data_IF_359067207947
#
_entry.id   IF_359067207947
#
_cell.length_a   1.000
_cell.length_b   1.000
_cell.length_c   1.000
_cell.angle_alpha   90.00
_cell.angle_beta   90.00
_cell.angle_gamma   90.00
#
_symmetry.space_group_name_H-M   'P 1'
#
loop_
_entity.id
_entity.type
_entity.pdbx_description
1 polymer ?
#
# COMPACT_ATOMS: atom_id res chain seq x y z
N UNK A 1 -75.87 6.66 39.06
CA UNK A 1 -74.30 6.36 39.73
C UNK A 1 -73.73 5.79 38.75
N UNK A 2 -72.99 6.05 37.39
CA UNK A 2 -71.95 5.23 36.72
C UNK A 2 -70.77 4.94 37.35
N UNK A 3 -70.18 4.46 37.52
CA UNK A 3 -69.14 3.48 37.84
C UNK A 3 -67.84 3.90 36.68
N UNK A 4 -67.10 4.28 37.31
CA UNK A 4 -65.96 4.73 36.53
C UNK A 4 -64.90 3.60 36.22
N UNK A 5 -64.65 2.81 35.30
CA UNK A 5 -63.51 1.87 34.90
C UNK A 5 -62.16 2.54 34.54
N UNK A 6 -60.84 2.37 35.60
CA UNK A 6 -59.35 3.16 34.89
C UNK A 6 -58.81 1.90 34.00
N UNK A 7 -58.53 2.17 32.77
CA UNK A 7 -57.36 1.16 32.37
C UNK A 7 -56.65 1.48 32.15
N UNK A 8 -55.60 0.80 32.60
CA UNK A 8 -54.71 0.35 32.99
C UNK A 8 -53.69 0.01 31.65
N UNK A 9 -52.88 1.62 30.98
CA UNK A 9 -52.15 1.39 29.41
C UNK A 9 -50.71 0.63 30.54
N UNK A 10 -50.57 -0.64 30.35
CA UNK A 10 -48.58 -1.02 30.55
C UNK A 10 -48.05 -0.75 28.98
N UNK A 11 -47.26 0.25 29.52
CA UNK A 11 -46.16 0.35 28.62
C UNK A 11 -44.87 -0.72 28.54
N UNK A 12 -45.02 -1.71 27.19
CA UNK A 12 -43.82 -2.42 26.83
C UNK A 12 -42.50 -1.85 26.86
N UNK A 13 -41.24 -1.77 27.16
CA UNK A 13 -40.07 -1.24 27.01
C UNK A 13 -39.59 -2.52 26.17
N UNK A 14 -39.55 -3.07 24.92
CA UNK A 14 -38.52 -3.87 24.72
C UNK A 14 -36.94 -3.44 24.53
N UNK A 15 -36.11 -3.99 25.61
CA UNK A 15 -35.09 -3.80 25.22
C UNK A 15 -34.87 -4.02 24.31
N UNK A 16 -33.95 -3.55 23.03
CA UNK A 16 -33.34 -4.12 22.18
C UNK A 16 -31.98 -4.22 22.56
N UNK A 17 -31.60 -5.98 22.53
CA UNK A 17 -30.74 -6.44 22.86
C UNK A 17 -29.94 -6.20 21.65
N UNK A 18 -28.74 -5.23 21.66
CA UNK A 18 -27.84 -4.90 20.57
C UNK A 18 -26.41 -6.24 20.58
N UNK A 19 -26.84 -6.46 19.69
CA UNK A 19 -25.71 -7.82 19.30
C UNK A 19 -24.70 -6.84 18.75
N UNK A 20 -23.56 -6.89 20.15
CA UNK A 20 -22.35 -6.89 19.84
C UNK A 20 -21.80 -7.70 19.34
N UNK A 21 -20.75 -7.66 18.04
CA UNK A 21 -20.04 -8.40 17.14
C UNK A 21 -19.16 -9.56 18.08
N UNK A 22 -18.91 -10.59 17.68
CA UNK A 22 -18.67 -11.36 18.69
C UNK A 22 -16.58 -10.85 18.14
N UNK A 23 -15.85 -10.83 18.83
CA UNK A 23 -14.77 -11.38 18.72
C UNK A 23 -13.97 -12.49 18.56
N UNK A 24 -14.04 -12.73 17.01
CA UNK A 24 -12.96 -14.09 17.00
C UNK A 24 -12.04 -14.23 17.51
N UNK A 25 -11.79 -15.30 18.36
CA UNK A 25 -10.78 -15.94 19.17
C UNK A 25 -9.47 -16.49 18.12
N UNK A 26 -8.64 -16.40 18.36
CA UNK A 26 -7.28 -16.75 18.14
C UNK A 26 -8.16 -18.07 16.61
N UNK A 27 -7.53 -17.94 15.51
CA UNK A 27 -7.86 -19.14 14.76
C UNK A 27 -6.83 -20.57 14.90
N UNK A 28 -7.40 -21.46 15.67
CA UNK A 28 -6.67 -23.00 16.16
C UNK A 28 -5.72 -23.10 14.93
N UNK A 29 -5.74 -22.85 13.92
CA UNK A 29 -4.76 -23.41 12.40
C UNK A 29 -3.62 -22.41 12.66
N UNK A 30 -3.89 -20.83 12.94
CA UNK A 30 -2.99 -19.76 13.29
C UNK A 30 -3.12 -19.21 14.06
N UNK A 31 -2.60 -19.41 15.57
CA UNK A 31 -2.74 -18.57 16.83
C UNK A 31 -2.44 -16.93 16.32
N UNK A 32 -1.26 -16.75 15.53
CA UNK A 32 -0.89 -15.35 15.51
C UNK A 32 -1.69 -14.32 13.90
N UNK A 33 -2.56 -15.11 13.83
CA UNK A 33 -3.29 -14.27 12.80
C UNK A 33 -4.22 -13.28 13.29
N UNK A 34 -3.98 -12.15 12.60
CA UNK A 34 -4.57 -11.16 13.28
C UNK A 34 -5.61 -9.98 12.01
N UNK A 35 -7.22 -10.46 12.30
CA UNK A 35 -8.20 -10.43 11.48
C UNK A 35 -7.94 -8.64 10.90
N UNK A 36 -7.32 -7.93 11.95
CA UNK A 36 -7.36 -6.41 11.75
C UNK A 36 -6.78 -6.07 11.09
N UNK A 37 -5.33 -6.60 11.48
CA UNK A 37 -4.53 -6.03 10.55
C UNK A 37 -4.31 -6.48 9.01
N UNK A 38 -4.69 -7.68 9.13
CA UNK A 38 -4.88 -8.97 7.43
C UNK A 38 -6.05 -7.75 6.52
N UNK A 39 -7.22 -7.14 7.32
CA UNK A 39 -7.99 -6.63 6.63
C UNK A 39 -7.17 -5.55 6.44
N UNK A 40 -6.74 -4.36 7.12
CA UNK A 40 -6.11 -3.58 6.95
C UNK A 40 -4.92 -3.29 5.83
N UNK A 41 -3.97 -4.15 6.01
CA UNK A 41 -3.22 -4.60 4.50
C UNK A 41 -3.86 -4.89 3.06
N UNK A 42 -5.37 -5.53 3.44
CA UNK A 42 -5.98 -5.73 2.27
C UNK A 42 -5.43 -7.45 1.80
N UNK A 43 -5.22 -7.82 2.90
CA UNK A 43 -4.72 -9.60 2.58
C UNK A 43 -6.07 -10.89 2.34
N UNK A 44 -5.48 -11.14 1.43
CA UNK A 44 -6.89 -12.52 1.31
C UNK A 44 -6.63 -13.58 2.49
N UNK A 45 -6.52 -14.84 2.12
CA UNK A 45 -7.06 -15.58 3.23
C UNK A 45 -5.70 -16.28 3.14
N UNK A 46 -5.01 -16.12 2.52
CA UNK A 46 -3.69 -16.77 2.66
C UNK A 46 -2.31 -15.84 2.51
N UNK A 47 -2.68 -14.59 3.22
CA UNK A 47 -1.99 -13.18 3.64
C UNK A 47 -1.21 -12.80 2.42
N UNK A 48 -2.04 -12.51 1.05
CA UNK A 48 -1.48 -12.41 -0.04
C UNK A 48 -2.51 -10.77 -0.40
N UNK A 49 -1.56 -10.72 -1.61
CA UNK A 49 -2.55 -9.11 -2.11
C UNK A 49 -2.05 -9.21 -3.68
N UNK A 50 -2.45 -8.47 -4.56
CA UNK A 50 -2.19 -7.93 -5.81
C UNK A 50 -1.57 -6.89 -5.67
N UNK A 51 -0.22 -6.49 -6.86
CA UNK A 51 0.47 -5.57 -6.77
C UNK A 51 1.14 -5.22 -8.24
N UNK A 52 1.50 -4.55 -8.28
CA UNK A 52 2.50 -4.06 -10.03
C UNK A 52 3.51 -3.97 -9.67
N UNK A 53 4.53 -4.47 -9.93
CA UNK A 53 5.81 -4.82 -9.81
C UNK A 53 6.53 -3.83 -11.26
N UNK A 54 7.35 -2.78 -11.14
CA UNK A 54 8.22 -2.48 -11.99
C UNK A 54 9.78 -2.47 -11.84
N UNK A 55 9.96 -2.83 -13.11
CA UNK A 55 11.54 -2.97 -13.19
C UNK A 55 12.10 -1.91 -13.75
N UNK A 56 12.73 -0.89 -13.71
CA UNK A 56 14.00 0.31 -14.27
C UNK A 56 14.67 -0.12 -14.58
N UNK A 57 15.20 0.01 -16.27
CA UNK A 57 16.20 -0.32 -16.86
C UNK A 57 16.82 0.96 -17.36
N UNK A 58 17.89 0.87 -17.43
CA UNK A 58 18.94 1.64 -18.13
C UNK A 58 18.00 2.19 -19.55
N UNK A 59 17.67 3.38 -19.88
CA UNK A 59 16.64 3.82 -20.74
C UNK A 59 17.88 4.47 -21.75
N UNK A 60 17.38 5.15 -23.04
CA UNK A 60 18.04 5.48 -24.52
C UNK A 60 18.72 6.89 -24.43
N UNK A 61 18.39 7.31 -23.29
CA UNK A 61 19.47 9.02 -23.20
C UNK A 61 19.72 9.00 -21.53
N UNK A 62 21.58 9.00 -21.86
CA UNK A 62 22.10 8.80 -20.86
C UNK A 62 22.42 10.11 -20.35
N UNK A 63 22.14 10.69 -19.12
CA UNK A 63 22.45 12.36 -18.72
C UNK A 63 24.07 11.90 -18.70
N UNK A 64 24.69 13.24 -18.48
CA UNK A 64 26.22 13.07 -18.55
C UNK A 64 26.21 13.71 -16.75
N UNK A 65 27.06 12.87 -16.35
CA UNK A 65 27.55 13.33 -14.41
C UNK A 65 27.65 15.31 -14.42
N UNK A 66 26.92 15.72 -13.58
CA UNK A 66 26.73 16.75 -13.39
C UNK A 66 25.69 17.89 -12.75
N UNK A 67 25.36 19.02 -12.93
CA UNK A 67 24.19 19.52 -12.24
C UNK A 67 22.98 19.07 -13.02
N UNK A 68 22.58 18.87 -14.00
CA UNK A 68 21.54 18.70 -14.90
C UNK A 68 20.98 17.31 -14.03
N UNK A 69 21.91 16.18 -13.99
CA UNK A 69 21.68 14.63 -13.36
C UNK A 69 21.41 15.13 -12.11
N UNK A 70 21.96 15.63 -11.38
CA UNK A 70 21.86 15.89 -9.77
C UNK A 70 20.89 16.22 -9.77
N UNK A 71 20.49 17.24 -10.34
CA UNK A 71 18.81 17.84 -10.20
C UNK A 71 17.89 16.89 -10.45
N UNK A 72 17.74 15.95 -11.80
CA UNK A 72 17.23 14.67 -11.98
C UNK A 72 16.75 14.03 -10.68
N UNK A 73 18.35 13.01 -9.98
CA UNK A 73 17.58 12.04 -9.44
C UNK A 73 17.29 12.89 -8.45
N UNK A 74 17.59 14.04 -7.76
CA UNK A 74 17.15 14.79 -6.35
C UNK A 74 15.64 15.06 -6.90
N UNK A 75 14.88 15.27 -7.67
CA UNK A 75 13.53 15.05 -8.47
C UNK A 75 13.17 13.78 -8.10
N UNK A 76 13.81 12.92 -8.59
CA UNK A 76 13.31 10.92 -8.95
C UNK A 76 13.20 10.40 -7.13
N UNK A 77 14.49 10.99 -6.26
CA UNK A 77 14.03 10.59 -4.97
C UNK A 77 12.94 11.33 -4.49
N UNK A 78 12.48 12.79 -4.40
CA UNK A 78 11.67 13.25 -3.76
C UNK A 78 10.04 12.69 -4.44
N UNK A 79 9.83 12.49 -5.55
CA UNK A 79 8.58 11.47 -6.64
C UNK A 79 8.75 10.32 -5.76
N UNK A 80 9.71 9.78 -5.51
CA UNK A 80 9.41 8.34 -4.77
C UNK A 80 9.06 8.93 -3.02
N UNK A 81 9.36 9.57 -2.34
CA UNK A 81 9.34 9.97 -1.28
C UNK A 81 7.80 10.04 -1.53
N UNK A 82 6.93 11.14 -2.43
CA UNK A 82 5.87 11.42 -1.93
C UNK A 82 4.76 10.47 -2.62
N UNK A 83 5.17 9.49 -3.43
CA UNK A 83 4.43 8.36 -3.88
C UNK A 83 4.08 7.47 -2.65
N UNK A 84 5.45 6.71 -1.59
CA UNK A 84 5.26 6.20 -0.73
C UNK A 84 4.69 6.45 0.55
N UNK A 85 4.85 8.36 0.61
CA UNK A 85 3.82 9.14 1.93
C UNK A 85 2.52 8.94 1.07
N UNK A 86 2.12 8.96 -0.19
CA UNK A 86 0.32 8.61 -0.41
C UNK A 86 0.00 7.36 0.07
N UNK A 87 1.27 6.35 0.27
CA UNK A 87 1.01 4.65 0.40
C UNK A 87 0.61 3.93 -0.96
N UNK A 88 1.03 4.84 -2.16
CA UNK A 88 0.93 3.77 -3.28
C UNK A 88 2.03 3.13 -4.16
N UNK A 89 3.59 3.85 -3.40
CA UNK A 89 5.01 2.67 -3.46
C UNK A 89 4.63 2.46 -2.01
N UNK A 90 4.90 0.70 -2.65
CA UNK A 90 5.25 0.18 -1.32
C UNK A 90 7.04 -0.39 -0.99
N UNK A 91 7.49 -0.38 -1.74
CA UNK A 91 8.71 -0.91 -2.08
C UNK A 91 9.67 -0.48 -2.94
N UNK A 92 10.87 0.76 -2.98
CA UNK A 92 11.76 0.71 -3.81
C UNK A 92 13.45 0.84 -3.51
N UNK A 93 14.00 0.35 -4.53
CA UNK A 93 14.98 -0.09 -4.15
C UNK A 93 16.31 -0.19 -5.66
N UNK A 94 17.74 -0.07 -5.35
CA UNK A 94 18.39 -0.18 -6.76
C UNK A 94 18.98 -1.68 -6.64
N UNK A 95 19.05 -1.81 -7.88
CA UNK A 95 19.92 -2.60 -8.01
C UNK A 95 21.46 -2.31 -8.80
N UNK A 96 22.19 -3.48 -9.21
CA UNK A 96 23.84 -3.50 -9.30
C UNK A 96 24.09 -3.34 -10.73
N UNK A 97 22.81 -3.17 -11.50
CA UNK A 97 23.41 -2.39 -12.89
C UNK A 97 23.54 -3.80 -14.02
N UNK A 98 23.51 -4.85 -13.34
CA UNK A 98 23.63 -6.23 -14.06
C UNK A 98 22.77 -6.25 -15.16
N UNK A 99 23.14 -6.21 -16.65
CA UNK A 99 21.70 -6.59 -17.74
C UNK A 99 21.21 -5.08 -18.08
N UNK A 100 21.62 -4.02 -17.19
CA UNK A 100 20.67 -2.51 -17.56
C UNK A 100 19.74 -2.54 -16.64
N UNK A 101 19.49 -3.32 -15.80
CA UNK A 101 19.00 -3.24 -14.25
C UNK A 101 19.23 -1.86 -13.40
N UNK A 102 18.68 -1.13 -13.21
CA UNK A 102 18.61 -0.29 -12.36
C UNK A 102 18.01 -0.16 -11.04
N UNK A 103 16.59 -0.71 -10.86
CA UNK A 103 15.83 -0.54 -9.62
C UNK A 103 14.55 -1.25 -9.86
N UNK A 104 13.50 -1.54 -8.30
CA UNK A 104 12.68 -2.05 -8.53
C UNK A 104 11.73 -0.93 -7.62
N UNK A 105 10.83 -1.32 -8.09
CA UNK A 105 9.33 -0.70 -7.52
C UNK A 105 8.36 -1.68 -7.39
N UNK A 106 7.69 -1.68 -6.24
CA UNK A 106 6.27 -2.06 -5.95
C UNK A 106 5.38 -1.15 -5.57
N UNK A 107 3.97 -1.48 -6.02
CA UNK A 107 3.00 -0.48 -6.34
C UNK A 107 2.40 -1.00 -5.87
N UNK A 108 1.28 -0.44 -4.66
CA UNK A 108 0.43 -0.61 -4.12
C UNK A 108 -1.21 -0.93 -4.98
N UNK A 109 -1.17 -1.22 -6.18
CA UNK A 109 -2.04 -1.28 -7.49
C UNK A 109 -2.59 -2.75 -7.95
N UNK A 110 -3.15 -3.17 -8.64
CA UNK A 110 -3.31 -4.23 -9.57
C UNK A 110 -3.39 -3.90 -10.61
N UNK A 111 -3.37 -2.28 -11.17
CA UNK A 111 -3.56 -1.77 -12.50
C UNK A 111 -2.39 -1.12 -13.09
N UNK A 112 -2.25 -1.56 -13.98
CA UNK A 112 -0.97 -1.66 -14.61
C UNK A 112 -1.03 0.07 -15.62
N UNK A 113 -1.63 0.06 -15.62
CA UNK A 113 -2.29 1.66 -16.77
C UNK A 113 -2.19 2.80 -15.59
N UNK A 114 -2.56 2.56 -14.35
CA UNK A 114 -2.95 3.49 -13.51
C UNK A 114 -1.90 3.74 -12.85
N UNK A 115 -1.42 2.70 -12.55
CA UNK A 115 0.71 2.30 -12.54
C UNK A 115 1.89 3.20 -13.49
N UNK A 116 1.39 2.93 -14.52
CA UNK A 116 2.18 3.93 -15.59
C UNK A 116 1.96 5.23 -15.59
N UNK A 117 1.07 5.65 -15.25
CA UNK A 117 0.55 7.02 -14.53
C UNK A 117 1.69 7.78 -13.72
N UNK A 118 1.54 7.01 -12.77
CA UNK A 118 2.56 7.51 -11.60
C UNK A 118 3.87 7.42 -11.98
N UNK A 119 4.22 6.20 -12.63
CA UNK A 119 5.66 6.17 -12.64
C UNK A 119 6.29 7.02 -13.73
N UNK A 120 5.43 7.71 -14.62
CA UNK A 120 5.57 8.67 -15.62
C UNK A 120 5.98 10.13 -14.85
N UNK A 121 5.26 10.10 -13.45
CA UNK A 121 5.96 11.77 -13.13
C UNK A 121 7.01 11.27 -12.76
N UNK A 122 7.96 10.31 -12.81
CA UNK A 122 9.30 10.31 -12.41
C UNK A 122 10.39 11.13 -13.38
N UNK A 123 11.27 11.91 -13.14
CA UNK A 123 11.90 12.78 -13.43
C UNK A 123 12.99 11.96 -15.08
N UNK A 124 13.50 10.77 -13.99
CA UNK A 124 14.63 9.81 -14.66
C UNK A 124 13.41 9.33 -15.72
N UNK A 125 12.14 9.07 -15.55
CA UNK A 125 11.40 8.27 -17.25
C UNK A 125 10.74 9.18 -17.80
N UNK A 126 10.96 10.60 -17.48
CA UNK A 126 10.49 11.45 -17.91
C UNK A 126 11.74 11.99 -19.53
N UNK A 127 12.37 12.22 -18.42
CA UNK A 127 14.00 12.76 -19.40
C UNK A 127 14.34 10.78 -19.83
N UNK A 128 14.25 9.95 -20.03
CA UNK A 128 14.69 9.00 -20.64
C UNK A 128 16.20 8.40 -20.61
N UNK A 129 16.29 8.62 -18.79
CA UNK A 129 17.43 8.10 -18.77
C UNK A 129 17.09 6.52 -17.87
N UNK A 130 15.93 6.71 -17.55
CA UNK A 130 15.58 4.88 -17.91
C UNK A 130 14.51 4.59 -18.28
N UNK A 131 13.74 3.89 -18.13
CA UNK A 131 12.85 2.96 -18.68
C UNK A 131 12.28 2.00 -17.95
N UNK A 132 10.80 1.71 -17.96
CA UNK A 132 9.98 1.09 -16.91
C UNK A 132 9.43 -0.13 -17.82
N UNK A 133 9.56 -1.67 -17.28
CA UNK A 133 8.49 -2.37 -16.94
C UNK A 133 8.11 -3.08 -16.63
N UNK A 134 6.39 -3.22 -16.40
CA UNK A 134 5.48 -3.34 -15.82
C UNK A 134 5.25 -4.85 -15.34
N UNK A 135 5.00 -5.60 -14.59
CA UNK A 135 4.47 -6.75 -13.74
C UNK A 135 3.51 -7.17 -13.03
N UNK A 136 2.12 -7.66 -13.25
CA UNK A 136 1.34 -7.87 -12.24
C UNK A 136 2.05 -9.06 -11.42
N UNK A 137 2.15 -8.85 -9.95
CA UNK A 137 2.54 -9.48 -9.07
C UNK A 137 1.48 -9.77 -7.99
N UNK A 138 1.61 -11.05 -7.06
CA UNK A 138 0.99 -11.43 -6.35
C UNK A 138 1.91 -11.99 -5.32
N UNK A 139 2.13 -11.22 -3.97
CA UNK A 139 2.91 -10.99 -3.12
C UNK A 139 2.38 -11.00 -1.69
N UNK A 140 3.00 -11.37 -0.77
CA UNK A 140 2.57 -11.40 0.70
C UNK A 140 1.97 -9.88 0.84
N UNK A 141 1.09 -9.71 1.33
CA UNK A 141 0.05 -8.19 2.07
C UNK A 141 0.72 -7.45 3.26
N UNK A 142 2.09 -8.18 3.77
CA UNK A 142 3.22 -7.82 4.77
C UNK A 142 3.71 -7.21 4.31
N UNK A 143 3.63 -6.90 2.49
CA UNK A 143 4.75 -5.61 2.15
C UNK A 143 4.25 -4.39 2.27
N UNK A 144 3.06 -4.44 2.58
CA UNK A 144 2.21 -2.79 2.94
C UNK A 144 2.58 -2.29 4.65
N UNK A 145 3.66 -2.77 5.01
CA UNK A 145 3.76 -2.86 6.28
C UNK A 145 5.58 -1.92 6.39
N UNK A 146 5.96 -2.08 4.90
CA UNK A 146 7.28 -1.57 4.71
C UNK A 146 7.72 -0.44 5.21
N UNK A 147 6.90 0.47 4.67
CA UNK A 147 7.14 2.17 5.13
C UNK A 147 7.10 1.97 6.83
N UNK A 148 6.20 1.56 7.13
CA UNK A 148 6.26 2.12 8.73
C UNK A 148 7.58 1.37 9.41
N UNK A 149 8.01 0.05 9.31
CA UNK A 149 8.98 -0.70 9.67
C UNK A 149 10.48 0.35 8.92
N UNK A 150 10.53 0.76 7.87
CA UNK A 150 11.66 2.13 7.53
C UNK A 150 11.64 3.10 8.28
N UNK A 151 10.67 3.99 8.25
CA UNK A 151 10.94 4.73 9.76
C UNK A 151 11.29 4.53 10.84
N UNK A 152 11.42 3.45 10.76
CA UNK A 152 11.68 3.02 12.54
C UNK A 152 13.48 2.59 12.32
N UNK A 153 13.57 1.72 11.46
CA UNK A 153 14.99 1.03 11.05
C UNK A 153 15.80 2.23 10.54
N UNK A 154 15.26 2.82 9.60
CA UNK A 154 15.83 4.22 8.74
C UNK A 154 16.80 5.23 9.81
N UNK A 155 17.79 5.14 10.29
CA UNK A 155 18.89 6.28 10.70
C UNK A 155 18.49 7.44 10.49
N UNK A 156 18.65 7.25 8.59
CA UNK A 156 18.56 9.05 7.79
C UNK A 156 17.66 8.41 6.92
N UNK A 157 16.32 9.06 7.25
CA UNK A 157 15.50 9.06 6.05
C UNK A 157 15.67 9.54 5.35
N UNK A 158 15.03 9.24 3.93
CA UNK A 158 14.90 9.32 2.46
C UNK A 158 14.43 10.81 2.13
#
# INVERSE_FOLDING_TARGET
>A
MPKLTFAALGLFMTLGAGSCPAQQGPDPQNPAYDPVLAKAVGADERGMRGYVLVVLKTGPNRIPAGPERDEMFKGHFANMKRLSDEGKLVLAGPFDGVDGWRGLFIFASTDIEETRQLVSTDPVIAKGEMVAEFHKYYGTAALMLVRDLYERVAQKPM
#
